data_IF_603148752659
#
_entry.id   IF_603148752659
#
_cell.length_a   1.000
_cell.length_b   1.000
_cell.length_c   1.000
_cell.angle_alpha   90.00
_cell.angle_beta   90.00
_cell.angle_gamma   90.00
#
_symmetry.space_group_name_H-M   'P 1'
#
loop_
_entity.id
_entity.type
_entity.pdbx_description
1 polymer ?
#
# COMPACT_ATOMS: atom_id res chain seq x y z
N UNK A 1 3.93 0.37 5.66
CA UNK A 1 3.86 1.67 5.27
C UNK A 1 4.63 2.87 5.06
N UNK A 2 5.66 2.84 3.93
CA UNK A 2 6.18 4.54 3.88
C UNK A 2 5.26 5.51 3.02
N UNK A 3 5.59 6.59 4.37
CA UNK A 3 4.42 7.71 4.04
C UNK A 3 5.32 8.85 3.09
N UNK A 4 4.58 10.03 2.84
CA UNK A 4 4.95 10.92 2.14
C UNK A 4 5.94 11.83 3.13
N UNK A 5 6.69 12.57 2.40
CA UNK A 5 7.54 13.77 2.77
C UNK A 5 8.48 13.28 2.45
N UNK A 6 8.94 14.94 1.38
CA UNK A 6 9.94 14.31 0.74
C UNK A 6 11.34 14.76 1.23
N UNK A 7 11.44 15.29 2.50
CA UNK A 7 12.91 14.98 3.22
C UNK A 7 13.12 13.87 4.08
N UNK A 8 12.28 13.21 4.05
CA UNK A 8 12.33 12.43 4.99
C UNK A 8 12.16 10.90 4.07
N UNK A 9 12.07 11.08 2.77
CA UNK A 9 12.69 10.31 1.65
C UNK A 9 14.00 10.69 1.40
N UNK A 10 14.18 11.79 0.86
CA UNK A 10 15.64 11.71 0.83
C UNK A 10 16.72 11.18 1.74
N UNK A 11 16.29 11.60 3.14
CA UNK A 11 16.87 11.25 4.24
C UNK A 11 16.92 9.43 4.34
N UNK A 12 16.11 8.74 4.13
CA UNK A 12 15.50 7.46 4.50
C UNK A 12 16.37 6.79 3.47
N UNK A 13 16.39 7.29 1.72
CA UNK A 13 16.75 6.84 0.66
C UNK A 13 18.58 6.58 0.33
N UNK A 14 18.93 7.12 1.57
CA UNK A 14 20.45 7.55 2.22
C UNK A 14 20.75 6.52 3.03
N UNK A 15 19.90 5.62 3.97
CA UNK A 15 20.09 5.18 4.78
C UNK A 15 20.06 3.43 5.10
N UNK A 16 21.03 3.08 4.73
CA UNK A 16 21.03 1.67 4.51
C UNK A 16 20.46 0.78 5.11
N UNK A 17 19.91 0.72 6.55
CA UNK A 17 19.06 -0.27 7.13
C UNK A 17 17.77 0.26 6.73
N UNK A 18 16.88 1.48 6.49
CA UNK A 18 16.06 1.68 5.90
C UNK A 18 15.79 0.88 4.73
N UNK A 19 16.50 0.99 3.48
CA UNK A 19 16.20 0.79 2.46
C UNK A 19 16.37 -0.60 2.64
N UNK A 20 17.22 -1.45 3.13
CA UNK A 20 17.29 -2.63 3.35
C UNK A 20 16.55 -3.79 4.06
N UNK A 21 15.22 -2.97 5.02
CA UNK A 21 14.08 -3.10 5.60
C UNK A 21 12.89 -3.22 4.33
N UNK A 22 13.20 -2.27 3.14
CA UNK A 22 12.01 -2.10 2.47
C UNK A 22 12.40 -3.21 1.29
N UNK A 23 13.50 -3.78 1.25
CA UNK A 23 14.11 -4.58 -0.44
C UNK A 23 13.57 -6.51 0.66
N UNK A 24 13.76 -6.49 2.27
CA UNK A 24 13.54 -7.21 2.60
C UNK A 24 11.91 -7.89 2.74
N UNK A 25 11.41 -6.83 3.09
CA UNK A 25 10.06 -6.91 3.47
C UNK A 25 9.49 -7.26 1.70
N UNK A 26 9.72 -6.68 0.52
CA UNK A 26 9.91 -7.08 -0.77
C UNK A 26 9.99 -8.57 -1.06
N UNK A 27 11.10 -8.82 -0.89
CA UNK A 27 11.48 -10.81 -0.60
C UNK A 27 10.71 -11.37 -0.06
N UNK A 28 10.10 -11.22 0.90
CA UNK A 28 9.29 -12.06 1.84
C UNK A 28 8.16 -11.69 1.44
N UNK A 29 7.69 -11.22 0.04
CA UNK A 29 6.09 -10.78 0.05
C UNK A 29 5.55 -10.25 1.06
N UNK A 30 5.55 -9.67 1.55
CA UNK A 30 5.11 -8.60 2.77
C UNK A 30 4.65 -7.38 1.83
N UNK A 31 3.00 -7.12 2.30
CA UNK A 31 2.65 -5.99 1.90
C UNK A 31 3.41 -4.25 2.01
N UNK A 32 3.41 -4.21 1.17
CA UNK A 32 4.12 -2.38 0.92
C UNK A 32 3.05 -1.66 1.08
N UNK A 33 3.01 -0.50 0.98
CA UNK A 33 2.37 0.74 0.88
C UNK A 33 2.79 1.74 0.80
N UNK A 34 3.28 2.27 -0.55
CA UNK A 34 3.89 3.66 -0.57
C UNK A 34 3.11 5.22 -1.25
N UNK A 35 2.48 6.12 -0.65
CA UNK A 35 2.25 7.31 -1.66
C UNK A 35 2.82 8.08 -1.19
N UNK A 36 2.33 9.19 -2.47
CA UNK A 36 3.01 10.56 -2.71
C UNK A 36 5.28 10.23 -2.96
N UNK A 37 5.39 10.94 -2.23
CA UNK A 37 7.16 11.07 -2.24
C UNK A 37 7.55 10.26 -2.18
N UNK A 38 7.20 9.07 -1.18
CA UNK A 38 7.22 7.59 -0.93
C UNK A 38 7.62 7.04 -1.88
N UNK A 39 7.06 7.21 -3.23
CA UNK A 39 7.11 5.95 -4.28
C UNK A 39 8.54 6.55 -4.40
N UNK A 40 9.30 7.36 -4.61
CA UNK A 40 10.71 7.35 -4.73
C UNK A 40 11.34 6.69 -4.25
N UNK A 41 11.27 6.32 -3.11
CA UNK A 41 12.00 5.38 -2.36
C UNK A 41 11.85 3.93 -2.48
N UNK A 42 10.64 3.70 -2.76
CA UNK A 42 10.87 1.98 -3.61
C UNK A 42 11.53 1.92 -4.74
N UNK A 43 11.60 3.48 -5.80
CA UNK A 43 12.57 3.19 -6.98
C UNK A 43 13.62 3.02 -6.40
N UNK A 44 14.01 4.06 -5.77
CA UNK A 44 15.90 3.79 -5.36
C UNK A 44 15.78 2.61 -4.98
N UNK A 45 15.17 1.42 -3.77
CA UNK A 45 15.63 0.40 -3.85
C UNK A 45 15.26 -0.13 -4.68
N UNK A 46 15.12 -0.02 -5.86
CA UNK A 46 15.03 -1.15 -7.15
C UNK A 46 13.95 -2.05 -7.03
N UNK A 47 12.82 -1.68 -6.27
CA UNK A 47 11.58 -2.78 -6.32
C UNK A 47 10.98 -3.24 -7.49
N UNK A 48 11.38 -4.17 -8.32
CA UNK A 48 10.58 -4.45 -9.26
C UNK A 48 8.69 -4.53 -9.42
N UNK A 49 8.37 -3.50 -9.10
CA UNK A 49 6.87 -3.74 -9.19
C UNK A 49 6.45 -2.62 -9.78
N UNK A 50 5.07 -2.40 -10.24
CA UNK A 50 4.41 -1.21 -11.36
C UNK A 50 4.01 -0.50 -10.21
N UNK A 51 4.21 1.18 -10.62
CA UNK A 51 4.23 1.89 -9.58
C UNK A 51 3.31 2.75 -9.99
N UNK A 52 1.86 4.04 -9.01
CA UNK A 52 1.45 4.78 -9.95
C UNK A 52 2.32 5.94 -10.14
N UNK A 53 1.62 6.61 -11.46
CA UNK A 53 1.61 7.95 -11.95
C UNK A 53 1.14 8.79 -11.80
N UNK A 54 -0.31 8.58 -11.68
CA UNK A 54 -1.25 9.40 -10.81
C UNK A 54 -1.88 9.37 -9.81
N UNK A 55 -2.88 10.22 -9.06
CA UNK A 55 -3.01 9.84 -8.38
C UNK A 55 -4.17 8.79 -7.96
N UNK A 56 -4.46 7.56 -8.87
CA UNK A 56 -5.04 6.68 -8.36
C UNK A 56 -4.27 5.38 -7.93
N UNK A 57 -5.02 4.39 -7.40
CA UNK A 57 -4.49 3.37 -6.32
C UNK A 57 -4.18 2.82 -7.41
N UNK A 58 -2.99 2.45 -7.63
CA UNK A 58 -2.28 0.89 -8.36
C UNK A 58 -1.76 -0.44 -6.92
N UNK A 59 -2.52 -1.07 -7.18
CA UNK A 59 -1.56 -2.48 -7.33
C UNK A 59 -1.07 -3.30 -7.73
N UNK A 60 0.30 -3.63 -7.12
CA UNK A 60 0.89 -4.70 -8.16
C UNK A 60 1.62 -4.99 -7.46
N UNK A 61 0.72 -6.59 -6.55
CA UNK A 61 1.01 -7.27 -5.39
C UNK A 61 2.89 -7.90 -5.06
N UNK A 62 3.52 -7.57 -4.04
CA UNK A 62 2.59 -6.98 -2.87
C UNK A 62 2.52 -5.65 -2.42
N UNK A 63 2.39 -5.02 -3.49
CA UNK A 63 2.63 -3.58 -3.91
C UNK A 63 1.75 -2.66 -3.96
N UNK A 64 1.56 -1.77 -3.78
CA UNK A 64 0.28 -0.89 -3.55
C UNK A 64 0.48 0.89 -3.34
N UNK A 65 0.47 1.32 -4.40
CA UNK A 65 0.86 2.69 -4.78
C UNK A 65 0.15 3.70 -5.17
N UNK A 66 0.08 5.30 -4.88
CA UNK A 66 -0.59 6.32 -5.48
C UNK A 66 0.16 7.60 -5.25
N UNK A 67 0.43 8.56 -6.34
CA UNK A 67 0.88 9.44 -5.98
C UNK A 67 0.32 10.72 -5.31
N UNK A 68 -1.28 10.33 -4.53
CA UNK A 68 -1.73 11.03 -4.03
C UNK A 68 -0.99 11.91 -2.88
N UNK A 69 -0.72 13.04 -2.23
CA UNK A 69 -0.35 13.43 -1.01
C UNK A 69 -1.17 13.44 0.22
N UNK A 70 -0.85 13.41 1.30
CA UNK A 70 -1.09 13.10 2.86
C UNK A 70 -2.77 13.75 2.94
N UNK A 71 -3.00 14.83 2.24
CA UNK A 71 -4.50 15.48 2.55
C UNK A 71 -5.49 15.22 1.18
N UNK A 72 -5.03 14.16 0.65
CA UNK A 72 -6.20 13.65 -0.35
C UNK A 72 -5.64 12.25 -0.66
N UNK A 73 -5.68 11.41 0.84
CA UNK A 73 -5.67 9.61 0.93
C UNK A 73 -6.54 8.85 0.28
N UNK A 74 -6.47 8.11 -0.59
CA UNK A 74 -7.63 7.71 -1.43
C UNK A 74 -8.10 6.59 0.19
N UNK A 75 -9.34 6.10 0.49
CA UNK A 75 -9.66 5.21 1.31
C UNK A 75 -9.78 4.12 0.54
N UNK A 76 -9.78 3.93 -1.06
CA UNK A 76 -8.93 2.96 -1.89
C UNK A 76 -7.90 2.52 -1.56
N UNK A 77 -6.84 2.96 -0.96
CA UNK A 77 -6.10 2.51 -0.70
C UNK A 77 -5.71 1.94 0.67
N UNK A 78 -6.43 2.23 1.93
CA UNK A 78 -5.99 1.30 2.35
C UNK A 78 -6.92 0.02 2.46
N UNK A 79 -8.01 0.22 2.02
CA UNK A 79 -8.21 -1.30 1.73
C UNK A 79 -7.85 -2.25 0.51
N UNK A 80 -7.18 -1.84 -0.31
CA UNK A 80 -6.37 -2.49 -0.70
C UNK A 80 -5.01 -3.17 0.00
N UNK A 81 -4.23 -1.98 0.54
CA UNK A 81 -3.47 -2.40 1.32
C UNK A 81 -3.68 -3.53 2.57
N UNK A 82 -5.17 -3.15 3.12
CA UNK A 82 -5.22 -4.03 3.79
C UNK A 82 -5.84 -5.65 3.27
N UNK A 83 -6.05 -5.89 2.36
CA UNK A 83 -6.33 -6.66 1.57
C UNK A 83 -5.13 -7.68 1.09
N UNK A 84 -4.02 -7.05 0.94
CA UNK A 84 -3.22 -7.79 0.53
C UNK A 84 -2.21 -8.45 1.47
N UNK A 85 -2.16 -8.38 2.57
CA UNK A 85 -1.83 -9.86 3.93
C UNK A 85 -3.04 -10.97 3.94
N UNK A 86 -4.35 -10.86 4.18
CA UNK A 86 -5.60 -11.81 4.42
C UNK A 86 -5.66 -12.25 2.63
N UNK A 87 -4.66 -11.98 1.75
CA UNK A 87 -4.57 -12.93 0.40
C UNK A 87 -2.97 -13.63 0.61
N UNK A 88 -2.41 -13.33 1.43
CA UNK A 88 -0.51 -14.21 1.07
C UNK A 88 -0.61 -15.09 2.49
N UNK A 89 -1.14 -14.84 3.51
CA UNK A 89 -2.06 -15.87 4.86
C UNK A 89 -3.37 -15.89 5.11
N UNK A 90 -4.16 -16.63 4.62
CA UNK A 90 -5.23 -17.18 5.46
C UNK A 90 -5.55 -16.65 6.94
N UNK A 91 -5.30 -15.00 7.10
CA UNK A 91 -5.84 -14.83 8.45
C UNK A 91 -7.69 -14.56 8.08
N UNK A 92 -8.28 -15.53 8.00
CA UNK A 92 -9.59 -15.19 7.97
C UNK A 92 -10.33 -14.34 8.45
N UNK A 93 -10.90 -13.08 8.32
CA UNK A 93 -12.31 -12.67 8.94
C UNK A 93 -13.18 -13.71 7.84
N UNK A 94 -14.85 -14.06 7.89
CA UNK A 94 -15.57 -14.27 7.48
C UNK A 94 -16.14 -13.45 6.61
N UNK A 95 -15.97 -13.90 5.30
CA UNK A 95 -17.44 -12.66 4.44
C UNK A 95 -18.59 -12.94 5.41
N UNK A 96 -18.92 -11.95 5.59
CA UNK A 96 -20.52 -11.72 5.74
C UNK A 96 -21.35 -11.41 4.66
N UNK A 97 -22.34 -12.10 3.94
CA UNK A 97 -22.82 -11.86 3.09
C UNK A 97 -24.27 -11.18 3.41
N UNK A 98 -24.44 -9.64 2.99
CA UNK A 98 -25.68 -8.99 2.79
C UNK A 98 -26.22 -9.07 4.58
N UNK A 99 -26.00 -7.52 4.99
CA UNK A 99 -26.72 -7.14 6.00
C UNK A 99 -27.98 -6.02 5.27
N UNK A 100 -28.41 -6.79 4.29
CA UNK A 100 -29.45 -5.77 3.64
C UNK A 100 -31.03 -6.65 4.34
N UNK A 101 -31.60 -6.16 5.75
CA UNK A 101 -32.87 -6.51 5.80
C UNK A 101 -33.58 -5.14 5.47
N UNK A 102 -34.24 -5.21 4.67
CA UNK A 102 -35.41 -4.59 4.25
C UNK A 102 -36.97 -5.16 5.04
N UNK A 103 -37.21 -4.43 6.48
CA UNK A 103 -38.76 -5.02 6.39
C UNK A 103 -39.47 -3.90 5.59
N UNK A 104 -40.93 -4.05 4.84
CA UNK A 104 -41.81 -3.66 4.55
C UNK A 104 -42.54 -4.12 3.33
N UNK A 105 -43.82 -4.46 3.75
CA UNK A 105 -44.88 -4.36 2.68
C UNK A 105 -45.41 -6.01 2.30
N UNK A 106 -45.98 -5.97 3.10
CA UNK A 106 -47.58 -6.67 3.00
C UNK A 106 -48.08 -7.18 3.68
#
# INVERSE_FOLDING_TARGET
VVACGPDSVETLSRDGYAMHFVVEAYKHRKPIGAYGAAIKLLRAANIEARMAEDTDVLSDRPVVTTTAAADDFPDAFVEEFAAAPARHRLLGTPNRPGAGMSIAGF
#
